data_IF_456868781002
#
_entry.id   IF_456868781002
#
_cell.length_a   1.000
_cell.length_b   1.000
_cell.length_c   1.000
_cell.angle_alpha   90.00
_cell.angle_beta   90.00
_cell.angle_gamma   90.00
#
_symmetry.space_group_name_H-M   'P 1'
#
loop_
_entity.id
_entity.type
_entity.pdbx_description
1 polymer ?
#
# COMPACT_ATOMS: atom_id res chain seq x y z
N UNK A 1 5.32 -10.57 -5.58
CA UNK A 1 4.89 -8.96 -6.48
C UNK A 1 5.46 -8.44 -5.73
N UNK A 2 5.93 -6.90 -6.15
CA UNK A 2 6.77 -6.40 -5.07
C UNK A 2 5.83 -4.96 -4.36
N UNK A 3 6.30 -4.46 -3.54
CA UNK A 3 5.35 -4.04 -2.29
C UNK A 3 4.48 -3.05 -3.00
N UNK A 4 5.07 -1.85 -4.12
CA UNK A 4 4.26 -0.51 -4.43
C UNK A 4 2.84 -1.73 -5.37
N UNK A 5 3.00 -3.13 -5.79
CA UNK A 5 2.17 -3.66 -6.41
C UNK A 5 1.32 -4.28 -5.64
N UNK A 6 1.87 -4.74 -4.38
CA UNK A 6 0.75 -5.00 -3.57
C UNK A 6 -0.14 -3.90 -3.04
N UNK A 7 0.54 -2.67 -2.61
CA UNK A 7 -0.42 -1.75 -2.27
C UNK A 7 -1.08 -1.13 -3.19
N UNK A 8 -1.00 -1.34 -4.45
CA UNK A 8 -2.54 -0.60 -5.44
C UNK A 8 -2.93 -1.59 -5.17
N UNK A 9 -2.63 -3.45 -5.21
CA UNK A 9 -3.56 -4.36 -5.31
C UNK A 9 -4.46 -4.31 -3.90
N UNK A 10 -3.98 -4.21 -2.59
CA UNK A 10 -4.63 -3.99 -1.23
C UNK A 10 -6.05 -2.53 -1.44
N UNK A 11 -5.42 -1.47 -2.02
CA UNK A 11 -6.06 -0.16 -2.10
C UNK A 11 -7.88 -0.48 -3.16
N UNK A 12 -7.10 -1.48 -4.38
CA UNK A 12 -8.39 -1.68 -4.60
C UNK A 12 -9.56 -2.51 -4.19
N UNK A 13 -8.58 -3.59 -3.54
CA UNK A 13 -9.59 -4.60 -2.98
C UNK A 13 -10.42 -3.82 -1.89
N UNK A 14 -10.10 -2.99 -1.04
CA UNK A 14 -10.32 -2.56 -0.14
C UNK A 14 -11.31 -1.29 -0.34
N UNK A 15 -11.68 -1.32 -1.90
CA UNK A 15 -12.94 -0.37 -2.31
C UNK A 15 -12.23 0.59 -3.46
N UNK A 16 -10.99 0.63 -3.86
CA UNK A 16 -10.43 1.98 -4.13
C UNK A 16 -10.45 3.28 -3.19
N UNK A 17 -10.37 4.44 -4.13
CA UNK A 17 -10.37 5.98 -3.30
C UNK A 17 -9.26 6.03 -2.06
N UNK A 18 -9.52 6.40 -1.09
CA UNK A 18 -8.89 6.64 -0.34
C UNK A 18 -8.56 5.75 0.69
N UNK A 19 -7.93 4.80 1.75
CA UNK A 19 -7.65 3.97 2.23
C UNK A 19 -6.70 4.17 3.40
N UNK A 20 -7.26 4.12 4.82
CA UNK A 20 -6.06 4.26 5.84
C UNK A 20 -4.96 3.33 5.17
N UNK A 21 -3.48 3.95 5.73
CA UNK A 21 -2.70 3.27 5.44
C UNK A 21 -2.22 2.30 6.52
N UNK A 22 -2.81 2.00 7.49
CA UNK A 22 -3.14 1.34 8.63
C UNK A 22 -3.88 -0.25 7.65
N UNK A 23 -4.73 0.08 7.28
CA UNK A 23 -5.50 -0.66 6.51
C UNK A 23 -4.91 -1.56 5.54
N UNK A 24 -4.48 -0.49 4.70
CA UNK A 24 -3.56 -1.29 3.20
C UNK A 24 -2.67 -1.91 4.14
N UNK A 25 -1.96 -1.98 5.06
CA UNK A 25 -0.74 -2.71 5.66
C UNK A 25 -1.59 -3.98 6.07
N UNK A 26 -2.16 -4.00 6.75
CA UNK A 26 -3.29 -5.15 7.59
C UNK A 26 -3.64 -5.88 6.42
N UNK A 27 -4.23 -5.39 5.43
CA UNK A 27 -4.38 -6.60 3.96
C UNK A 27 -3.92 -6.83 3.35
N UNK A 28 -2.59 -6.29 3.57
CA UNK A 28 -1.30 -6.98 2.51
C UNK A 28 -0.63 -8.10 3.59
N UNK A 29 -1.04 -7.71 4.83
CA UNK A 29 0.09 -9.12 5.69
C UNK A 29 -1.10 -9.98 5.87
N UNK A 30 -2.42 -10.00 5.92
CA UNK A 30 -3.36 -10.78 5.94
C UNK A 30 -3.96 -11.60 4.70
N UNK A 31 -3.52 -11.00 3.50
CA UNK A 31 -3.78 -11.73 2.41
C UNK A 31 -2.41 -11.88 1.94
N UNK A 32 -1.68 -11.82 2.41
CA UNK A 32 0.24 -11.98 2.24
C UNK A 32 0.01 -12.09 1.01
N UNK A 33 -0.18 -10.60 0.23
CA UNK A 33 -0.03 -10.47 -1.18
C UNK A 33 1.74 -9.85 -1.30
N UNK A 34 2.53 -9.38 -0.13
CA UNK A 34 4.10 -9.29 -0.29
C UNK A 34 4.60 -10.05 0.85
N UNK A 35 5.86 -10.72 0.69
CA UNK A 35 6.55 -11.54 1.41
C UNK A 35 7.51 -11.08 1.31
N UNK A 36 8.57 -10.94 2.67
CA UNK A 36 9.42 -10.77 3.04
C UNK A 36 10.24 -11.63 3.43
N UNK A 37 11.92 -11.99 2.69
CA UNK A 37 12.09 -13.12 2.20
C UNK A 37 12.43 -13.44 4.18
N UNK A 38 12.04 -12.34 5.14
CA UNK A 38 12.46 -13.20 6.70
C UNK A 38 11.32 -13.59 7.12
N UNK A 39 10.41 -13.83 6.51
CA UNK A 39 8.45 -14.03 7.28
C UNK A 39 8.38 -13.33 8.09
N UNK A 40 8.75 -12.11 8.28
CA UNK A 40 8.30 -11.22 9.10
C UNK A 40 7.08 -10.41 8.62
N UNK A 41 6.60 -9.50 9.63
CA UNK A 41 5.33 -8.90 9.34
C UNK A 41 5.42 -7.60 8.59
N UNK A 42 4.65 -7.11 7.69
CA UNK A 42 4.83 -5.71 7.20
C UNK A 42 5.03 -4.93 7.64
N UNK A 43 5.71 -3.95 8.06
CA UNK A 43 5.55 -3.00 8.76
C UNK A 43 5.07 -1.61 8.32
N UNK A 44 4.09 -0.79 8.93
CA UNK A 44 3.81 0.15 8.60
C UNK A 44 4.76 1.58 8.13
N UNK A 45 5.72 1.21 8.58
CA UNK A 45 6.81 2.13 8.03
C UNK A 45 7.70 2.06 6.68
N UNK A 46 7.59 0.52 6.73
CA UNK A 46 7.75 0.36 5.21
C UNK A 46 7.18 1.14 4.25
N UNK A 47 6.18 0.51 4.50
CA UNK A 47 4.71 0.78 3.75
C UNK A 47 5.23 2.74 3.51
N UNK A 48 4.71 3.30 4.54
CA UNK A 48 5.31 4.65 4.56
C UNK A 48 6.11 5.00 3.75
N UNK A 49 7.30 4.20 3.62
CA UNK A 49 8.72 4.23 3.01
C UNK A 49 8.69 4.36 1.57
N UNK A 50 8.03 3.48 1.04
CA UNK A 50 7.65 3.02 -0.23
C UNK A 50 6.36 4.08 -0.83
N UNK A 51 5.77 4.52 -0.28
CA UNK A 51 4.75 5.58 -0.60
C UNK A 51 5.73 6.77 -0.71
N UNK A 52 6.82 7.12 -0.18
CA UNK A 52 7.65 8.03 -0.71
C UNK A 52 8.49 8.06 -1.85
N UNK A 53 8.59 7.40 -1.93
CA UNK A 53 9.35 6.71 -3.32
C UNK A 53 8.90 6.37 -4.68
N UNK A 54 7.34 6.69 -4.34
CA UNK A 54 7.11 6.13 -4.96
C UNK A 54 5.22 7.39 -5.44
N UNK A 55 5.84 8.34 -5.01
CA UNK A 55 5.05 9.98 -5.06
C UNK A 55 4.22 10.24 -6.52
N UNK A 56 4.63 9.16 -7.77
CA UNK A 56 3.70 9.64 -9.02
C UNK A 56 3.08 9.11 -8.78
N UNK A 57 2.88 7.49 -8.51
CA UNK A 57 1.59 6.70 -8.07
C UNK A 57 0.73 7.32 -7.04
N UNK A 58 1.25 7.38 -5.66
CA UNK A 58 -0.08 7.58 -4.85
C UNK A 58 0.21 8.56 -4.22
N UNK A 59 -0.78 9.26 -3.81
CA UNK A 59 -0.97 10.39 -3.21
C UNK A 59 -1.31 9.64 -1.50
N UNK A 60 -1.16 11.16 -0.37
CA UNK A 60 -1.13 10.64 0.99
C UNK A 60 -1.51 12.16 1.77
N UNK A 61 -2.73 12.09 2.52
CA UNK A 61 -2.87 13.03 3.41
C UNK A 61 -3.48 12.37 4.36
N UNK A 62 -2.97 13.25 5.66
CA UNK A 62 -3.43 12.84 7.18
C UNK A 62 -3.92 10.96 7.10
N UNK A 63 -2.91 10.32 6.62
CA UNK A 63 -2.96 8.65 7.19
C UNK A 63 -3.62 8.19 6.38
N UNK A 64 -4.11 8.85 5.23
CA UNK A 64 -4.65 8.37 3.85
C UNK A 64 -4.28 7.82 2.93
N UNK A 65 -3.79 7.30 1.80
CA UNK A 65 -3.59 7.17 0.67
C UNK A 65 -4.15 6.35 -0.46
N UNK A 66 -4.35 7.20 -1.78
CA UNK A 66 -5.25 6.70 -2.72
C UNK A 66 -3.99 6.57 -3.90
N UNK A 67 -4.53 5.94 -4.89
CA UNK A 67 -3.74 5.81 -6.32
C UNK A 67 -3.67 7.10 -7.23
N UNK A 68 -2.85 7.61 -7.34
CA UNK A 68 -3.09 9.07 -7.70
C UNK A 68 -3.63 8.69 -9.06
N UNK A 69 -3.13 8.18 -9.66
CA UNK A 69 -3.48 8.22 -11.12
C UNK A 69 -4.33 7.33 -11.84
N UNK A 70 -4.97 8.11 -12.27
CA UNK A 70 -5.74 7.54 -12.73
C UNK A 70 -6.06 7.58 -14.44
N UNK A 71 -4.91 7.60 -14.90
CA UNK A 71 -4.77 7.50 -15.91
C UNK A 71 -5.17 6.85 -16.62
N UNK A 72 -6.26 7.24 -17.52
CA UNK A 72 -6.48 5.97 -18.18
C UNK A 72 -6.58 6.37 -20.26
#
# INVERSE_FOLDING_TARGET
MTLHEAMIKAINELGGGEQHIQDVTDYINTCHLYSRGDNATLPVNQVSARLNRYKNIFGRADGYIWIKDKVY
#
